data_IF_005506553560
#
_entry.id   IF_005506553560
#
_cell.length_a   1.000
_cell.length_b   1.000
_cell.length_c   1.000
_cell.angle_alpha   90.00
_cell.angle_beta   90.00
_cell.angle_gamma   90.00
#
_symmetry.space_group_name_H-M   'P 1'
#
loop_
_entity.id
_entity.type
_entity.pdbx_description
1 polymer ?
#
# COMPACT_ATOMS: atom_id res chain seq x y z
N UNK A 1 52.08 23.77 21.80
CA UNK A 1 50.53 24.08 22.01
C UNK A 1 49.89 23.41 21.26
N UNK A 2 49.17 22.51 21.86
CA UNK A 2 48.47 21.03 21.01
C UNK A 2 47.42 21.88 21.19
N UNK A 3 46.95 21.53 19.79
CA UNK A 3 45.45 21.83 19.31
C UNK A 3 44.19 20.79 19.87
N UNK A 4 43.48 21.38 21.14
CA UNK A 4 42.81 19.83 21.68
C UNK A 4 40.94 20.22 20.72
N UNK A 5 41.63 19.21 19.99
CA UNK A 5 40.04 19.11 18.71
C UNK A 5 39.46 18.21 19.35
N UNK A 6 38.06 18.45 19.98
CA UNK A 6 37.34 17.32 20.14
C UNK A 6 36.89 16.69 19.20
N UNK A 7 36.69 15.21 19.27
CA UNK A 7 35.99 14.75 17.92
C UNK A 7 34.88 15.08 17.66
N UNK A 8 34.59 15.48 16.24
CA UNK A 8 32.94 15.67 16.10
C UNK A 8 31.51 14.36 15.86
N UNK A 9 31.13 14.47 16.83
CA UNK A 9 30.17 13.55 17.14
C UNK A 9 29.55 12.88 15.54
N UNK A 10 29.57 12.03 15.23
CA UNK A 10 29.45 11.79 14.00
C UNK A 10 27.77 11.46 13.73
N UNK A 11 27.65 12.15 12.65
CA UNK A 11 25.99 13.25 12.54
C UNK A 11 25.32 12.09 12.16
N UNK A 12 24.08 11.50 12.93
CA UNK A 12 23.23 10.56 12.57
C UNK A 12 21.87 11.95 11.90
N UNK A 13 21.25 11.50 11.14
CA UNK A 13 19.85 11.96 10.73
C UNK A 13 18.93 11.81 11.63
N UNK A 14 17.86 12.33 11.95
CA UNK A 14 17.29 12.22 13.09
C UNK A 14 16.17 11.41 11.68
N UNK A 15 15.30 10.45 12.55
CA UNK A 15 14.50 10.22 11.71
C UNK A 15 13.33 11.42 11.35
N UNK A 16 12.87 11.75 10.04
CA UNK A 16 12.19 12.42 9.86
C UNK A 16 10.36 11.79 10.20
N UNK A 17 10.55 12.37 11.50
CA UNK A 17 9.22 11.93 12.46
C UNK A 17 8.41 13.14 12.28
N UNK A 18 7.54 12.75 11.89
CA UNK A 18 6.10 14.01 11.68
C UNK A 18 5.55 14.80 12.81
N UNK A 19 5.38 15.71 12.99
CA UNK A 19 4.83 16.34 14.06
C UNK A 19 3.58 15.52 14.69
N UNK A 20 3.20 15.05 16.10
CA UNK A 20 2.39 14.60 16.67
C UNK A 20 1.24 15.18 16.43
N UNK A 21 0.02 14.88 15.67
CA UNK A 21 -1.48 15.26 15.23
C UNK A 21 -0.90 15.55 13.64
N UNK A 22 -0.08 15.20 12.85
CA UNK A 22 0.24 15.12 11.58
C UNK A 22 -0.66 13.89 10.67
N UNK A 23 -0.37 12.81 11.59
CA UNK A 23 -0.55 11.37 10.86
C UNK A 23 -2.18 11.47 10.88
N UNK A 24 -3.42 11.69 11.52
CA UNK A 24 -4.31 12.12 11.21
C UNK A 24 -5.03 12.88 9.45
N UNK A 25 -4.09 14.11 9.87
CA UNK A 25 -4.33 14.94 8.29
C UNK A 25 -3.78 14.23 7.14
N UNK A 26 -2.99 13.61 7.12
CA UNK A 26 -2.34 12.79 5.67
C UNK A 26 -3.45 10.91 6.20
N UNK A 27 -4.18 11.07 6.61
CA UNK A 27 -5.53 10.43 6.07
C UNK A 27 -5.59 9.80 4.68
N UNK A 28 -5.32 10.65 4.20
CA UNK A 28 -5.21 10.21 2.18
C UNK A 28 -4.44 10.96 1.82
N UNK A 29 -3.16 10.97 1.73
CA UNK A 29 -2.17 11.07 1.40
C UNK A 29 -1.18 9.97 0.45
N UNK A 30 -1.95 8.68 0.88
CA UNK A 30 -1.01 7.31 0.33
C UNK A 30 -1.72 7.32 -1.27
N UNK A 31 -1.14 6.77 -2.17
CA UNK A 31 -1.33 6.11 -3.46
C UNK A 31 -2.82 5.25 -3.63
N UNK A 32 -2.85 4.58 -2.66
CA UNK A 32 -4.19 4.21 -2.66
C UNK A 32 -5.51 5.09 -2.44
N UNK A 33 -5.30 6.04 -1.58
CA UNK A 33 -6.50 7.22 -1.60
C UNK A 33 -6.37 7.59 -2.87
N UNK A 34 -5.86 8.51 -3.73
CA UNK A 34 -5.72 8.90 -5.00
C UNK A 34 -6.12 7.67 -5.94
N UNK A 35 -5.98 6.93 -6.31
CA UNK A 35 -6.82 5.45 -6.56
C UNK A 35 -7.97 5.13 -6.41
N UNK A 36 -8.51 5.75 -4.96
CA UNK A 36 -9.75 5.66 -4.27
C UNK A 36 -11.10 7.15 -5.05
N UNK A 37 -10.26 7.70 -5.15
CA UNK A 37 -10.61 8.91 -5.51
C UNK A 37 -11.24 9.06 -6.88
N UNK A 38 -10.08 8.50 -8.21
CA UNK A 38 -10.00 8.30 -9.43
C UNK A 38 -10.69 6.93 -9.63
N UNK A 39 -11.38 6.08 -8.66
CA UNK A 39 -12.60 4.96 -8.99
C UNK A 39 -13.79 5.72 -9.10
N UNK A 40 -14.56 5.33 -10.55
CA UNK A 40 -15.92 5.82 -10.98
C UNK A 40 -15.69 7.46 -11.52
N UNK A 41 -14.23 7.74 -12.47
CA UNK A 41 -14.10 9.15 -13.20
C UNK A 41 -13.51 8.67 -14.49
N UNK A 42 -13.39 9.71 -15.61
CA UNK A 42 -13.04 8.95 -16.71
C UNK A 42 -11.44 8.67 -16.44
N UNK A 43 -10.52 9.10 -15.75
CA UNK A 43 -8.92 9.19 -15.52
C UNK A 43 -8.91 8.03 -14.91
N UNK A 44 -9.79 6.69 -14.31
CA UNK A 44 -8.87 5.67 -13.83
C UNK A 44 -8.01 4.96 -14.95
N UNK A 45 -7.44 4.73 -14.35
CA UNK A 45 -6.16 4.38 -15.39
C UNK A 45 -5.36 2.98 -14.32
N UNK A 46 -4.42 2.35 -15.46
CA UNK A 46 -3.88 0.99 -14.85
C UNK A 46 -2.79 1.21 -13.56
N UNK A 47 -2.03 2.34 -13.99
CA UNK A 47 -1.63 3.00 -12.05
C UNK A 47 -2.51 2.95 -11.08
N UNK A 48 -3.70 3.66 -10.65
CA UNK A 48 -4.67 3.22 -9.99
C UNK A 48 -5.04 1.66 -9.54
N UNK A 49 -5.04 1.07 -10.65
CA UNK A 49 -5.37 -0.57 -10.27
C UNK A 49 -4.02 -1.09 -9.22
N UNK A 50 -3.06 -0.96 -9.79
CA UNK A 50 -1.76 -1.39 -8.99
C UNK A 50 -1.39 -0.89 -7.93
N UNK A 51 -1.68 0.71 -7.66
CA UNK A 51 -1.85 1.17 -6.65
C UNK A 51 -2.28 0.51 -5.12
N UNK A 52 -3.87 -0.15 -5.67
CA UNK A 52 -4.99 -0.59 -4.98
C UNK A 52 -4.19 -1.92 -4.64
N UNK A 53 -3.87 -2.64 -5.55
CA UNK A 53 -3.21 -4.08 -5.22
C UNK A 53 -1.84 -4.00 -4.65
N UNK A 54 -1.05 -3.09 -4.48
CA UNK A 54 -0.08 -2.81 -3.83
C UNK A 54 -0.67 -3.06 -2.58
N UNK A 55 -1.42 -1.62 -1.99
CA UNK A 55 -2.20 -1.21 -1.27
C UNK A 55 -3.09 -2.85 -0.18
N UNK A 56 -3.81 -3.77 -0.71
CA UNK A 56 -4.04 -5.27 -0.67
C UNK A 56 -2.82 -6.07 -0.07
N UNK A 57 -2.27 -6.25 -1.39
CA UNK A 57 -0.79 -7.05 -0.91
C UNK A 57 -0.51 -6.78 0.28
N UNK A 58 0.27 -5.84 0.33
CA UNK A 58 0.73 -5.54 1.81
C UNK A 58 0.16 -5.29 2.94
N UNK A 59 -1.17 -5.16 3.51
CA UNK A 59 -2.18 -6.00 4.22
C UNK A 59 -1.99 -7.22 4.45
N UNK A 60 -2.23 -7.98 3.27
CA UNK A 60 -2.61 -9.24 3.88
C UNK A 60 -0.46 -10.03 4.01
N UNK A 61 0.42 -9.28 3.48
CA UNK A 61 1.63 -9.58 3.93
C UNK A 61 2.05 -9.21 5.66
N UNK A 62 1.78 -8.18 5.82
CA UNK A 62 2.07 -7.64 7.29
C UNK A 62 0.65 -7.76 8.56
N UNK A 63 -0.56 -8.61 8.04
CA UNK A 63 -1.57 -9.18 8.76
C UNK A 63 -1.45 -10.40 9.64
N UNK A 64 -1.21 -10.39 10.88
CA UNK A 64 -1.10 -11.61 11.73
C UNK A 64 -1.98 -12.48 11.58
N UNK A 65 -1.81 -13.78 11.21
CA UNK A 65 -2.97 -14.94 10.67
C UNK A 65 -4.00 -14.86 11.25
N UNK A 66 -5.36 -14.90 11.11
CA UNK A 66 -6.79 -15.12 11.66
C UNK A 66 -6.81 -13.40 12.08
N UNK A 67 -6.02 -12.21 11.67
CA UNK A 67 -6.41 -10.89 11.39
C UNK A 67 -7.96 -10.23 10.88
N UNK A 68 -8.83 -9.72 11.53
CA UNK A 68 -9.90 -9.65 10.79
C UNK A 68 -9.95 -8.38 9.15
N UNK A 69 -8.89 -7.88 9.02
CA UNK A 69 -8.20 -7.03 8.15
C UNK A 69 -8.23 -8.11 6.86
N UNK A 70 -7.65 -9.28 6.96
CA UNK A 70 -7.36 -10.10 5.91
C UNK A 70 -8.66 -10.63 5.19
N UNK A 71 -9.79 -11.06 5.47
CA UNK A 71 -10.89 -11.09 4.54
C UNK A 71 -11.15 -9.75 3.45
N UNK A 72 -10.97 -8.73 4.56
CA UNK A 72 -11.20 -7.18 3.31
C UNK A 72 -10.27 -6.86 2.78
N UNK A 73 -9.23 -7.67 2.50
CA UNK A 73 -7.94 -7.29 1.61
C UNK A 73 -7.78 -8.78 0.71
N UNK A 74 -7.91 -9.52 1.22
CA UNK A 74 -8.60 -10.89 -0.04
C UNK A 74 -9.38 -10.17 -0.96
N UNK A 75 -10.48 -9.44 -0.44
CA UNK A 75 -12.04 -9.19 -0.99
C UNK A 75 -11.39 -8.36 -2.34
N UNK A 76 -10.75 -7.22 -1.83
CA UNK A 76 -9.76 -6.38 -2.49
C UNK A 76 -9.23 -6.86 -3.55
N UNK A 77 -8.35 -7.73 -3.48
CA UNK A 77 -7.84 -8.62 -4.28
C UNK A 77 -8.31 -9.53 -5.36
N UNK A 78 -9.32 -9.75 -5.25
CA UNK A 78 -10.62 -10.35 -6.15
C UNK A 78 -11.29 -9.24 -6.80
N UNK A 79 -11.46 -8.35 -5.86
CA UNK A 79 -11.99 -7.42 -7.30
C UNK A 79 -10.88 -6.73 -8.19
N UNK A 80 -9.84 -6.78 -7.86
CA UNK A 80 -8.90 -6.08 -8.99
C UNK A 80 -8.62 -7.23 -10.16
N UNK A 81 -8.38 -8.56 -9.44
CA UNK A 81 -8.46 -9.35 -10.14
C UNK A 81 -9.16 -9.07 -11.35
N UNK A 82 -10.48 -9.47 -11.01
CA UNK A 82 -11.51 -9.30 -12.13
C UNK A 82 -11.63 -8.12 -12.63
N UNK A 83 -11.44 -6.49 -12.51
CA UNK A 83 -11.12 -5.29 -13.25
C UNK A 83 -10.42 -6.07 -14.03
N UNK A 84 -9.11 -6.46 -13.60
CA UNK A 84 -7.59 -6.84 -14.47
C UNK A 84 -8.09 -7.49 -15.61
N UNK A 85 -8.88 -9.00 -15.54
CA UNK A 85 -9.13 -9.81 -16.29
C UNK A 85 -10.43 -9.03 -17.15
N UNK A 86 -11.10 -8.43 -16.89
CA UNK A 86 -11.91 -7.19 -17.54
C UNK A 86 -11.39 -6.26 -18.40
N UNK A 87 -10.44 -5.78 -17.82
CA UNK A 87 -10.02 -5.00 -18.78
C UNK A 87 -8.91 -5.50 -20.04
N UNK A 88 -8.35 -6.85 -19.63
CA UNK A 88 -7.65 -7.45 -20.40
C UNK A 88 -8.41 -7.50 -21.67
N UNK A 89 -9.78 -8.07 -21.54
CA UNK A 89 -10.79 -8.31 -22.86
C UNK A 89 -11.50 -6.99 -23.51
N UNK A 90 -11.50 -6.12 -23.11
CA UNK A 90 -12.11 -4.96 -23.20
C UNK A 90 -11.38 -3.79 -24.01
N UNK A 91 -9.67 -4.08 -23.14
CA UNK A 91 -8.97 -2.97 -23.71
C UNK A 91 -8.97 -1.48 -22.66
N UNK A 92 -9.94 -1.07 -21.98
CA UNK A 92 -10.36 -0.46 -21.03
C UNK A 92 -10.32 -0.64 -19.38
N UNK A 93 -9.38 0.41 -18.63
CA UNK A 93 -10.30 -0.01 -17.17
C UNK A 93 -11.54 0.58 -16.96
N UNK A 94 -12.35 -0.20 -15.98
CA UNK A 94 -13.13 0.52 -15.51
C UNK A 94 -13.77 -0.69 -14.37
N UNK A 95 -14.22 -0.02 -13.54
CA UNK A 95 -14.71 0.07 -12.07
C UNK A 95 -16.38 -0.25 -12.07
N UNK A 96 -17.33 -1.49 -11.96
CA UNK A 96 -18.23 -1.50 -11.99
C UNK A 96 -18.98 -0.76 -10.03
N UNK A 97 -20.20 -0.99 -10.03
CA UNK A 97 -20.84 -0.54 -8.87
C UNK A 97 -20.70 -1.34 -7.51
N UNK A 98 -20.52 -2.90 -7.70
CA UNK A 98 -20.05 -3.71 -6.40
C UNK A 98 -18.12 -3.72 -6.05
N UNK A 99 -17.90 -3.81 -7.28
CA UNK A 99 -16.17 -3.55 -7.31
C UNK A 99 -15.77 -1.97 -6.48
N UNK A 100 -16.74 -0.68 -7.00
CA UNK A 100 -16.04 0.44 -6.43
C UNK A 100 -16.62 -0.08 -4.62
N UNK A 101 -17.80 -0.48 -4.50
CA UNK A 101 -17.77 -0.39 -3.21
C UNK A 101 -17.17 -1.29 -2.08
N UNK A 102 -16.74 -2.11 -2.86
CA UNK A 102 -15.58 -2.70 -2.13
C UNK A 102 -14.39 -2.72 -2.02
N UNK A 103 -13.63 -1.79 -3.11
CA UNK A 103 -12.58 -0.62 -2.92
C UNK A 103 -12.22 0.26 -2.03
N UNK A 104 -13.36 0.88 -2.11
CA UNK A 104 -13.77 2.42 -1.18
C UNK A 104 -13.95 2.29 0.09
N UNK A 105 -14.40 0.44 0.36
CA UNK A 105 -14.36 0.29 1.74
C UNK A 105 -13.58 -0.13 2.28
N UNK A 106 -12.75 -1.52 1.57
CA UNK A 106 -11.18 -1.47 1.42
C UNK A 106 -10.58 -1.01 1.82
N UNK A 107 -10.30 -0.14 0.83
CA UNK A 107 -9.03 1.34 0.86
C UNK A 107 -8.73 1.91 2.27
N UNK A 108 -10.36 2.24 2.65
CA UNK A 108 -10.18 3.05 4.55
C UNK A 108 -9.42 1.75 5.26
N UNK A 109 -10.39 0.78 5.35
CA UNK A 109 -9.73 -0.01 6.02
C UNK A 109 -8.26 -0.55 6.18
N UNK A 110 -7.80 -1.00 5.21
CA UNK A 110 -6.39 -1.47 4.81
C UNK A 110 -5.53 -0.33 5.32
N UNK A 111 -5.81 0.73 4.60
CA UNK A 111 -4.74 2.29 5.02
C UNK A 111 -4.88 2.87 6.51
N UNK A 112 -6.09 2.53 7.01
CA UNK A 112 -5.65 2.56 8.64
C UNK A 112 -5.24 1.59 8.97
N UNK A 113 -4.84 0.48 8.68
CA UNK A 113 -4.04 -0.69 9.42
C UNK A 113 -2.64 -0.44 9.23
N UNK A 114 -2.40 -0.69 7.77
CA UNK A 114 -1.33 -0.34 7.25
C UNK A 114 -0.12 1.07 7.71
N UNK A 115 -0.83 2.37 8.87
CA UNK A 115 0.03 2.98 9.67
C UNK A 115 0.03 2.60 10.79
N UNK A 116 -0.70 1.61 11.26
CA UNK A 116 -0.09 0.92 12.54
C UNK A 116 0.97 0.08 12.28
N UNK A 117 1.02 -0.81 11.09
CA UNK A 117 2.27 -1.49 10.91
C UNK A 117 4.12 -0.31 11.10
N UNK A 118 4.63 -1.49 11.59
CA UNK A 118 6.11 -0.76 11.80
C UNK A 118 7.29 -0.27 10.30
N UNK A 119 7.74 0.63 10.48
CA UNK A 119 8.63 0.30 8.99
C UNK A 119 9.39 -0.77 8.84
N UNK A 120 9.89 -1.29 9.95
CA UNK A 120 10.25 -3.27 9.61
C UNK A 120 9.83 -3.95 9.11
N UNK A 121 8.08 -3.81 9.62
CA UNK A 121 7.38 -4.78 8.76
C UNK A 121 6.64 -4.74 7.72
N UNK A 122 6.73 -3.16 7.42
CA UNK A 122 6.46 -2.47 5.47
C UNK A 122 7.96 -3.31 4.67
N UNK A 123 9.15 -3.24 5.13
CA UNK A 123 10.41 -3.65 4.71
C UNK A 123 10.15 -5.13 4.38
N UNK A 124 9.94 -5.50 5.44
CA UNK A 124 10.19 -7.51 5.17
C UNK A 124 9.10 -7.81 4.59
N UNK A 125 7.84 -7.28 4.23
CA UNK A 125 6.41 -7.14 3.37
C UNK A 125 7.49 -7.21 2.00
N UNK A 126 7.79 -6.09 2.07
CA UNK A 126 8.32 -5.62 0.65
C UNK A 126 9.72 -6.45 0.08
N UNK A 127 10.65 -6.81 0.60
CA UNK A 127 11.53 -7.77 0.87
C UNK A 127 10.86 -9.09 0.36
N UNK A 128 10.18 -9.54 1.06
CA UNK A 128 9.31 -11.00 0.36
C UNK A 128 9.02 -10.96 -0.86
N UNK A 129 8.00 -9.63 -1.14
CA UNK A 129 7.76 -9.59 -2.40
C UNK A 129 8.50 -10.03 -3.30
N UNK A 130 9.88 -8.96 -3.06
CA UNK A 130 10.71 -8.92 -4.07
C UNK A 130 11.31 -10.17 -4.00
N UNK A 131 11.56 -11.23 -3.21
CA UNK A 131 11.83 -12.86 -2.99
C UNK A 131 11.11 -13.58 -4.05
N UNK A 132 10.18 -13.17 -3.92
CA UNK A 132 9.09 -14.10 -4.39
C UNK A 132 8.77 -13.57 -5.87
N UNK A 133 9.10 -12.44 -6.75
CA UNK A 133 8.93 -12.50 -7.59
C UNK A 133 9.95 -12.91 -8.56
N UNK A 134 11.09 -12.91 -7.65
CA UNK A 134 12.73 -13.11 -8.49
C UNK A 134 12.63 -14.67 -8.73
N UNK A 135 11.82 -15.74 -7.58
CA UNK A 135 12.05 -17.09 -7.68
C UNK A 135 11.17 -17.52 -8.79
N UNK A 136 9.47 -17.11 -8.39
CA UNK A 136 8.79 -17.18 -9.61
C UNK A 136 8.08 -16.52 -11.01
N UNK A 137 8.91 -15.60 -10.96
CA UNK A 137 8.34 -14.23 -12.12
C UNK A 137 7.30 -13.96 -12.02
N UNK A 138 6.64 -14.31 -10.84
CA UNK A 138 5.23 -13.63 -10.67
C UNK A 138 4.68 -12.96 -9.04
N UNK A 139 4.25 -12.23 -8.75
CA UNK A 139 3.62 -11.89 -7.81
C UNK A 139 2.67 -13.10 -7.55
N UNK A 140 2.63 -13.90 -6.79
CA UNK A 140 1.16 -14.41 -5.98
C UNK A 140 0.50 -13.60 -5.04
N UNK A 141 -0.16 -12.74 -6.04
CA UNK A 141 -1.11 -11.83 -4.74
C UNK A 141 -2.88 -12.90 -4.39
#
# INVERSE_FOLDING_TARGET
MGANKKPRKRYIPKPAVLPPGARPAMAFEMPGFQASEAMGKEHFQEQHVYDLLSNADMTRRIAPAGHAILPVAQAMVEAIAEIQARAQRTGTFGVNGDEMRVLREGVGKTMVFLRCASNVEIARAGLAAVREFNRTGVLRV
#
